data_IF_756153534340
#
_entry.id   IF_756153534340
#
_cell.length_a   1.000
_cell.length_b   1.000
_cell.length_c   1.000
_cell.angle_alpha   90.00
_cell.angle_beta   90.00
_cell.angle_gamma   90.00
#
_symmetry.space_group_name_H-M   'P 1'
#
loop_
_entity.id
_entity.type
_entity.pdbx_description
1 polymer ?
#
# COMPACT_ATOMS: atom_id res chain seq x y z
N UNK A 1 3.26 -3.72 13.45
CA UNK A 1 4.45 -4.13 13.03
C UNK A 1 3.84 -5.99 14.05
N UNK A 2 4.20 -6.93 13.80
CA UNK A 2 3.97 -8.09 14.57
C UNK A 2 5.54 -8.16 15.82
N UNK A 3 6.74 -8.30 14.80
CA UNK A 3 7.75 -7.88 15.38
C UNK A 3 8.65 -7.15 14.62
N UNK A 4 10.11 -6.15 15.53
CA UNK A 4 10.34 -5.05 14.71
C UNK A 4 11.65 -4.63 15.24
N UNK A 5 12.29 -4.01 14.84
CA UNK A 5 11.85 -3.26 13.92
C UNK A 5 11.35 -3.45 12.09
N UNK A 6 11.27 -3.16 11.63
CA UNK A 6 11.22 -3.64 9.92
C UNK A 6 12.41 -3.26 9.50
N UNK A 7 13.41 -4.54 9.11
CA UNK A 7 14.32 -4.36 8.02
C UNK A 7 14.53 -5.18 6.95
N UNK A 8 13.06 -6.26 6.42
CA UNK A 8 13.01 -6.83 5.05
C UNK A 8 11.34 -6.31 4.81
N UNK A 9 11.61 -5.96 3.72
CA UNK A 9 10.06 -5.70 2.91
C UNK A 9 9.96 -4.71 3.20
N UNK A 10 10.23 -2.96 3.28
CA UNK A 10 9.14 -2.09 4.47
C UNK A 10 8.24 -1.73 3.32
N UNK A 11 6.89 -1.33 3.92
CA UNK A 11 6.05 -0.94 3.35
C UNK A 11 5.85 0.42 2.95
N UNK A 12 6.20 1.00 1.43
CA UNK A 12 5.77 2.07 0.62
C UNK A 12 4.40 2.34 0.30
N UNK A 13 3.70 3.94 0.36
CA UNK A 13 2.60 4.88 0.37
C UNK A 13 3.03 5.46 -0.88
N UNK A 14 1.76 5.47 -1.88
CA UNK A 14 2.56 6.47 -2.99
C UNK A 14 1.21 7.87 -2.57
N UNK A 15 1.87 8.89 -2.54
CA UNK A 15 0.92 10.01 -2.45
C UNK A 15 0.04 10.21 -3.65
N UNK A 16 -1.31 10.10 -3.34
CA UNK A 16 -2.64 10.31 -4.29
C UNK A 16 -2.51 11.52 -5.38
N UNK A 17 -1.90 12.95 -4.66
CA UNK A 17 -1.64 13.96 -5.61
C UNK A 17 -0.51 14.07 -6.47
N UNK A 18 0.15 12.98 -6.40
CA UNK A 18 1.20 12.45 -7.86
C UNK A 18 0.62 11.48 -8.65
N UNK A 19 -0.69 10.82 -8.38
CA UNK A 19 -1.43 10.09 -9.64
C UNK A 19 -1.90 10.98 -10.83
N UNK A 20 -1.50 10.73 -11.50
CA UNK A 20 -2.73 10.98 -13.03
C UNK A 20 -3.25 9.25 -13.35
N UNK A 21 -4.50 9.61 -12.97
CA UNK A 21 -5.51 8.77 -12.61
C UNK A 21 -5.81 8.21 -14.20
N UNK A 22 -6.10 8.83 -14.69
CA UNK A 22 -6.33 8.37 -16.26
C UNK A 22 -5.06 8.00 -17.42
N UNK A 23 -3.68 8.04 -16.42
CA UNK A 23 -2.92 7.78 -17.33
C UNK A 23 -2.50 6.33 -16.48
N UNK A 24 -2.17 6.42 -15.84
CA UNK A 24 -1.61 5.72 -14.26
C UNK A 24 -1.88 4.36 -13.73
N UNK A 25 -3.38 4.57 -13.86
CA UNK A 25 -4.23 3.33 -13.34
C UNK A 25 -5.28 2.74 -14.53
N UNK A 26 -5.05 1.29 -14.15
CA UNK A 26 -6.25 0.46 -14.96
C UNK A 26 -7.05 -0.37 -14.16
N UNK A 27 -7.82 -0.35 -14.03
CA UNK A 27 -8.93 -1.89 -13.30
C UNK A 27 -8.83 -3.04 -14.06
N UNK A 28 -8.31 -3.34 -13.24
CA UNK A 28 -8.45 -5.22 -13.52
C UNK A 28 -8.76 -6.35 -12.51
N UNK A 29 -9.21 -7.64 -13.33
CA UNK A 29 -9.76 -8.62 -12.60
C UNK A 29 -8.75 -9.35 -12.69
N UNK A 30 -8.78 -9.91 -10.89
CA UNK A 30 -7.86 -10.97 -10.24
C UNK A 30 -8.78 -12.22 -9.88
N UNK A 31 -8.48 -13.41 -11.02
CA UNK A 31 -9.55 -14.30 -11.50
C UNK A 31 -8.63 -15.45 -10.69
N UNK A 32 -9.38 -15.98 -9.35
CA UNK A 32 -8.78 -17.15 -9.09
C UNK A 32 -9.65 -18.11 -8.83
N UNK A 33 -9.44 -19.27 -8.38
CA UNK A 33 -10.23 -20.78 -9.33
C UNK A 33 -11.73 -20.51 -8.24
N UNK A 34 -11.82 -20.04 -7.12
CA UNK A 34 -12.77 -20.10 -5.82
C UNK A 34 -13.51 -18.67 -6.31
N UNK A 35 -13.10 -17.42 -6.83
CA UNK A 35 -13.33 -15.76 -6.73
C UNK A 35 -12.93 -14.82 -7.56
N UNK A 36 -13.50 -13.89 -8.11
CA UNK A 36 -13.01 -12.97 -9.00
C UNK A 36 -13.05 -11.99 -7.88
N UNK A 37 -12.25 -10.75 -8.13
CA UNK A 37 -12.00 -9.48 -6.98
C UNK A 37 -11.38 -8.59 -8.06
N UNK A 38 -11.86 -7.12 -7.89
CA UNK A 38 -11.53 -6.28 -8.54
C UNK A 38 -10.00 -5.80 -7.99
N UNK A 39 -9.22 -5.03 -8.88
CA UNK A 39 -7.66 -4.83 -8.26
C UNK A 39 -7.22 -3.27 -9.12
N UNK A 40 -6.42 -2.67 -8.81
CA UNK A 40 -6.00 -1.71 -10.02
C UNK A 40 -4.70 -2.46 -10.49
N UNK A 41 -4.45 -1.82 -11.44
CA UNK A 41 -2.97 -1.90 -12.39
C UNK A 41 -2.19 -0.34 -11.86
N UNK A 42 -1.36 -0.29 -11.53
CA UNK A 42 -0.16 0.90 -11.21
C UNK A 42 0.67 0.91 -12.44
N UNK A 43 0.53 1.84 -13.51
CA UNK A 43 1.97 2.14 -14.82
C UNK A 43 3.24 2.53 -13.65
N UNK A 44 4.02 2.27 -14.20
CA UNK A 44 5.07 2.90 -13.58
C UNK A 44 5.35 4.51 -14.14
N UNK A 45 4.87 5.72 -13.62
CA UNK A 45 5.58 6.82 -13.57
C UNK A 45 6.29 7.97 -12.44
N UNK A 46 7.43 8.54 -13.26
CA UNK A 46 8.50 9.32 -12.69
C UNK A 46 7.56 10.16 -11.59
N UNK A 47 6.72 10.74 -11.70
CA UNK A 47 6.04 11.91 -11.05
C UNK A 47 5.74 11.50 -9.93
N UNK A 48 5.55 10.13 -9.79
CA UNK A 48 4.85 9.43 -8.48
C UNK A 48 5.70 9.14 -7.33
N UNK A 49 5.05 10.12 -6.26
CA UNK A 49 6.12 10.41 -5.02
C UNK A 49 5.53 9.05 -3.99
N UNK A 50 7.06 8.40 -3.73
CA UNK A 50 6.64 7.20 -2.64
C UNK A 50 6.89 7.58 -1.29
N UNK A 51 6.15 7.50 -0.09
CA UNK A 51 6.87 7.28 1.15
C UNK A 51 7.02 6.32 1.36
N UNK A 52 8.04 5.84 2.48
CA UNK A 52 8.68 4.07 2.84
C UNK A 52 8.86 4.43 4.35
N UNK A 53 8.11 3.53 4.95
CA UNK A 53 8.93 3.51 6.70
C UNK A 53 9.75 2.20 6.95
N UNK A 54 10.82 3.22 7.11
CA UNK A 54 12.23 2.28 7.52
C UNK A 54 12.13 2.18 9.16
N UNK A 55 12.33 0.45 9.40
CA UNK A 55 12.11 0.36 11.09
C UNK A 55 10.99 0.47 11.62
N UNK A 56 9.91 -0.42 11.07
CA UNK A 56 8.76 0.15 11.68
C UNK A 56 8.35 -0.87 12.90
N UNK A 57 8.40 -0.19 13.98
CA UNK A 57 7.82 -0.97 15.19
C UNK A 57 6.73 -1.41 15.52
N UNK A 58 6.42 -2.36 16.53
CA UNK A 58 5.39 -3.25 16.57
C UNK A 58 4.00 -2.36 17.31
N UNK A 59 4.32 -1.46 17.79
CA UNK A 59 3.80 0.16 18.22
C UNK A 59 2.98 1.29 17.31
N UNK A 60 3.55 0.85 16.10
CA UNK A 60 3.33 1.91 14.85
C UNK A 60 2.58 1.40 14.16
N UNK A 61 1.21 2.27 13.42
CA UNK A 61 0.46 2.03 12.44
C UNK A 61 0.74 2.76 11.17
N UNK A 62 0.65 2.33 10.58
CA UNK A 62 0.59 3.20 9.08
C UNK A 62 -1.35 2.85 8.57
N UNK A 63 -1.89 4.30 8.58
CA UNK A 63 -2.92 4.68 8.38
C UNK A 63 -3.39 4.80 7.07
N UNK A 64 -3.78 4.66 5.87
CA UNK A 64 -4.33 5.45 4.18
C UNK A 64 -6.27 4.64 4.38
N UNK A 65 -6.38 5.70 3.32
CA UNK A 65 -7.93 5.30 3.08
C UNK A 65 -8.02 4.10 1.40
N UNK A 66 -8.62 3.19 1.74
CA UNK A 66 -8.48 2.08 0.64
C UNK A 66 -10.02 2.34 -0.71
N UNK A 67 -10.90 3.31 0.20
CA UNK A 67 -12.39 3.37 -0.88
C UNK A 67 -12.75 4.76 0.08
N UNK A 68 -13.66 5.34 -0.75
CA UNK A 68 -14.67 6.79 -0.67
C UNK A 68 -16.06 7.12 -1.49
N UNK A 69 -17.05 6.56 -0.80
CA UNK A 69 -18.16 6.97 -1.56
C UNK A 69 -18.64 8.39 -1.82
N UNK A 70 -17.82 9.53 -1.39
CA UNK A 70 -17.68 11.10 -1.57
C UNK A 70 -17.20 11.14 -2.95
N UNK A 71 -16.70 10.29 -3.49
CA UNK A 71 -16.46 10.90 -5.14
C UNK A 71 -14.77 11.89 -4.92
N UNK A 72 -14.53 11.46 -4.15
CA UNK A 72 -12.99 11.87 -4.61
C UNK A 72 -12.18 11.23 -5.72
N UNK A 73 -11.04 11.82 -6.51
CA UNK A 73 -10.01 11.98 -7.53
C UNK A 73 -9.73 10.52 -7.15
N UNK A 74 -8.99 10.37 -6.01
CA UNK A 74 -8.77 8.88 -5.84
C UNK A 74 -9.28 8.04 -4.98
N UNK A 75 -9.89 6.98 -4.97
CA UNK A 75 -10.49 6.31 -3.85
C UNK A 75 -9.82 5.39 -3.63
N UNK A 76 -8.22 4.72 -3.67
CA UNK A 76 -7.63 4.28 -3.29
C UNK A 76 -6.75 4.20 -2.40
N UNK A 77 -6.08 3.51 -1.93
CA UNK A 77 -4.61 3.92 -1.05
C UNK A 77 -3.46 3.00 -1.71
N UNK A 78 -2.67 3.33 -2.77
CA UNK A 78 -1.66 2.85 -3.51
C UNK A 78 -0.30 2.29 -2.64
N UNK A 79 -0.27 0.97 -2.22
CA UNK A 79 0.91 0.76 -1.41
C UNK A 79 1.80 -0.56 -1.82
N UNK A 80 3.21 -0.70 -1.77
CA UNK A 80 3.26 -1.87 -1.98
C UNK A 80 4.77 -2.44 -1.14
N UNK A 81 5.03 -3.52 -0.92
CA UNK A 81 6.31 -4.19 -0.29
C UNK A 81 7.31 -3.86 -1.31
N UNK A 82 8.40 -3.69 -1.10
CA UNK A 82 9.60 -3.61 -2.05
C UNK A 82 10.91 -4.38 -1.44
N UNK A 83 11.70 -5.16 -2.07
CA UNK A 83 12.99 -5.46 -1.41
C UNK A 83 13.92 -4.18 -1.37
N UNK A 84 14.18 -4.01 0.06
CA UNK A 84 15.44 -2.87 0.85
C UNK A 84 16.34 -3.69 0.72
N UNK A 85 17.23 -3.53 0.22
CA UNK A 85 18.88 -3.72 0.04
C UNK A 85 19.31 -2.68 0.77
N UNK A 86 18.91 -3.04 2.60
CA UNK A 86 20.01 -2.81 3.34
C UNK A 86 21.17 -3.56 4.12
N UNK A 87 22.18 -2.95 3.60
CA UNK A 87 23.14 -3.63 4.22
C UNK A 87 23.64 -3.65 5.84
N UNK A 88 22.50 -2.86 6.42
CA UNK A 88 22.98 -2.41 7.72
C UNK A 88 22.28 -3.11 9.22
N UNK A 89 21.27 -3.87 8.30
CA UNK A 89 20.34 -4.72 9.64
C UNK A 89 19.81 -6.77 9.12
N UNK A 90 20.41 -7.30 9.64
CA UNK A 90 20.00 -8.90 9.73
C UNK A 90 18.52 -8.76 9.11
N UNK A 91 18.27 -9.31 7.69
CA UNK A 91 16.75 -9.23 7.26
C UNK A 91 16.03 -10.55 7.79
N UNK A 92 15.09 -9.96 9.24
CA UNK A 92 14.60 -10.36 9.39
C UNK A 92 13.26 -10.68 8.92
N UNK A 93 12.32 -12.09 8.49
CA UNK A 93 11.19 -12.03 7.61
C UNK A 93 9.99 -11.16 8.54
N UNK A 94 9.67 -9.89 7.46
CA UNK A 94 8.52 -9.07 7.90
C UNK A 94 7.73 -9.65 8.12
N UNK A 95 6.80 -9.91 9.49
CA UNK A 95 5.43 -10.04 9.80
C UNK A 95 4.56 -8.81 9.94
N UNK A 96 3.53 -8.65 9.17
CA UNK A 96 2.24 -7.32 9.85
C UNK A 96 0.90 -8.37 9.28
N UNK A 97 0.49 -7.10 10.10
CA UNK A 97 -0.80 -7.65 10.02
C UNK A 97 -1.94 -6.43 9.60
N UNK A 98 -2.69 -6.65 8.11
CA UNK A 98 -3.47 -5.50 8.06
C UNK A 98 -5.16 -5.71 8.34
N UNK A 99 -5.38 -4.55 8.66
CA UNK A 99 -6.66 -4.17 9.55
C UNK A 99 -7.53 -3.42 8.35
N UNK A 100 -8.53 -3.92 8.12
CA UNK A 100 -9.49 -2.81 7.32
C UNK A 100 -10.64 -2.54 8.35
N UNK A 101 -10.91 -0.94 8.54
CA UNK A 101 -12.18 -0.55 8.84
C UNK A 101 -12.90 0.42 8.01
N UNK A 102 -14.05 -0.08 8.15
CA UNK A 102 -15.48 0.54 6.94
C UNK A 102 -16.38 1.47 7.72
N UNK A 103 -16.26 2.59 7.69
CA UNK A 103 -17.30 3.85 8.70
C UNK A 103 -18.15 3.74 7.61
N UNK A 104 -19.54 3.54 8.43
CA UNK A 104 -21.17 4.42 7.96
C UNK A 104 -21.49 5.65 8.65
N UNK A 105 -21.91 6.50 7.79
CA UNK A 105 -22.53 7.39 8.65
C UNK A 105 -24.06 7.78 7.85
N UNK A 106 -24.39 8.50 8.28
CA UNK A 106 -26.31 8.87 7.59
C UNK A 106 -25.41 10.62 7.22
#
# INVERSE_FOLDING_TARGET
MINGPTSDWPLAVCDYQSLDIPLDVEECDRVAWDRTTESILLYANAAHRWHYFHGMEPNEVLVFRNCDTRGYHVPFGVHVAFDYQSQLLPKVPRQSIEVRIVCFFR
#
